data_IF_306399213069
#
_entry.id   IF_306399213069
#
_cell.length_a   1.000
_cell.length_b   1.000
_cell.length_c   1.000
_cell.angle_alpha   90.00
_cell.angle_beta   90.00
_cell.angle_gamma   90.00
#
_symmetry.space_group_name_H-M   'P 1'
#
loop_
_entity.id
_entity.type
_entity.pdbx_description
1 polymer ?
#
# COMPACT_ATOMS: atom_id res chain seq x y z
N UNK A 1 2.83 18.46 4.37
CA UNK A 1 2.03 17.40 4.03
C UNK A 1 0.64 17.42 3.56
N UNK A 2 0.88 17.34 1.80
CA UNK A 2 -0.14 17.13 1.29
C UNK A 2 -0.33 15.61 1.02
N UNK A 3 -1.61 15.39 1.61
CA UNK A 3 -1.90 14.01 1.89
C UNK A 3 -2.48 13.18 0.37
N UNK A 4 -2.52 11.99 -0.38
CA UNK A 4 -2.71 12.11 -1.66
C UNK A 4 -4.96 12.03 -1.13
N UNK A 5 -5.19 12.94 -2.17
CA UNK A 5 -6.69 12.80 -1.75
C UNK A 5 -7.78 11.39 -2.92
N UNK A 6 -7.16 10.15 -1.97
CA UNK A 6 -7.88 8.67 -2.12
C UNK A 6 -9.60 9.05 -2.73
N UNK A 7 -10.27 8.68 -4.00
CA UNK A 7 -11.45 8.48 -4.36
C UNK A 7 -12.19 7.62 -3.45
N UNK A 8 -13.15 7.46 -2.98
CA UNK A 8 -13.85 6.79 -2.32
C UNK A 8 -14.78 6.20 -3.19
N UNK A 9 -15.08 6.54 -4.92
CA UNK A 9 -16.40 6.13 -5.69
C UNK A 9 -15.50 5.76 -6.81
N UNK A 10 -15.84 5.19 -7.44
CA UNK A 10 -15.66 5.69 -8.91
C UNK A 10 -14.41 5.09 -9.88
N UNK A 11 -14.10 4.69 -11.21
CA UNK A 11 -13.05 3.70 -11.23
C UNK A 11 -11.68 3.80 -10.90
N UNK A 12 -11.28 5.19 -10.47
CA UNK A 12 -10.20 5.32 -9.74
C UNK A 12 -9.86 5.17 -8.20
N UNK A 13 -11.05 4.61 -7.97
CA UNK A 13 -11.29 4.42 -6.35
C UNK A 13 -10.35 2.89 -6.11
N UNK A 14 -9.48 3.03 -5.20
CA UNK A 14 -8.67 1.80 -5.01
C UNK A 14 -9.91 0.81 -3.77
N UNK A 15 -9.78 -0.57 -4.16
CA UNK A 15 -10.09 -1.65 -3.39
C UNK A 15 -10.02 -1.41 -1.85
N UNK A 16 -11.16 -1.56 -1.22
CA UNK A 16 -11.86 -1.10 0.56
C UNK A 16 -12.59 -2.42 0.76
N UNK A 17 -12.29 -2.81 1.92
CA UNK A 17 -13.16 -3.41 2.67
C UNK A 17 -13.62 -2.94 4.36
N UNK A 18 -14.83 -2.82 4.04
CA UNK A 18 -15.45 -1.92 5.36
C UNK A 18 -14.40 -0.62 5.81
N UNK A 19 -14.28 0.04 5.14
CA UNK A 19 -13.94 0.85 4.65
C UNK A 19 -12.30 1.14 4.58
N UNK A 20 -11.24 0.57 5.02
CA UNK A 20 -9.92 0.25 4.76
C UNK A 20 -9.61 -0.24 3.32
N UNK A 21 -8.19 -0.21 3.16
CA UNK A 21 -7.67 -0.45 1.95
C UNK A 21 -7.35 -2.01 1.90
N UNK A 22 -8.09 -2.34 1.04
CA UNK A 22 -7.30 -4.11 0.73
C UNK A 22 -6.09 -4.11 0.06
N UNK A 23 -5.56 -5.08 0.01
CA UNK A 23 -4.02 -5.81 -0.70
C UNK A 23 -4.32 -7.00 -0.70
N UNK A 24 -4.53 -7.50 -2.08
CA UNK A 24 -4.59 -8.92 -2.21
C UNK A 24 -2.80 -9.93 -1.98
N UNK A 25 -2.16 -8.99 -2.43
CA UNK A 25 -0.51 -9.91 -2.59
C UNK A 25 0.42 -7.93 -1.59
N UNK A 26 1.70 -8.54 -1.16
CA UNK A 26 2.61 -7.83 -0.62
C UNK A 26 3.05 -6.79 -1.53
N UNK A 27 3.06 -7.14 -3.08
CA UNK A 27 3.80 -6.05 -4.06
C UNK A 27 2.48 -4.79 -4.16
N UNK A 28 1.16 -5.22 -3.71
CA UNK A 28 0.10 -3.90 -4.07
C UNK A 28 0.16 -3.08 -2.67
N UNK A 29 0.42 -3.35 -1.51
CA UNK A 29 0.53 -2.29 -0.59
C UNK A 29 1.90 -1.16 -0.87
N UNK A 30 2.79 -2.18 -1.43
CA UNK A 30 4.00 -1.31 -2.09
C UNK A 30 4.01 -0.01 -2.70
N UNK A 31 3.03 -1.06 -3.80
CA UNK A 31 2.88 0.35 -5.29
C UNK A 31 1.83 1.04 -4.69
N UNK A 32 0.86 1.00 -4.20
CA UNK A 32 0.42 2.22 -3.45
C UNK A 32 1.11 2.84 -2.80
N UNK A 33 2.36 2.82 -1.35
CA UNK A 33 3.34 3.39 -1.01
C UNK A 33 3.81 4.43 -1.65
N UNK A 34 4.31 3.47 -2.82
CA UNK A 34 5.54 4.73 -3.78
C UNK A 34 4.66 5.51 -4.29
N UNK A 35 3.44 5.84 -5.02
CA UNK A 35 2.79 6.76 -5.81
C UNK A 35 2.12 7.63 -4.18
N UNK A 36 1.90 7.16 -3.56
CA UNK A 36 1.68 8.37 -2.38
C UNK A 36 2.95 9.08 -2.12
N UNK A 37 3.98 8.29 -1.74
CA UNK A 37 5.14 9.09 -1.17
C UNK A 37 5.64 9.35 -2.20
N UNK A 38 5.51 9.40 -3.53
CA UNK A 38 5.84 10.47 -4.25
C UNK A 38 5.22 11.90 -4.89
N UNK A 39 3.78 11.60 -4.39
CA UNK A 39 2.97 12.74 -4.61
C UNK A 39 3.71 13.42 -3.41
N UNK A 40 3.52 12.92 -2.10
CA UNK A 40 4.05 13.62 -1.11
C UNK A 40 5.76 14.45 -1.13
N UNK A 41 6.04 13.86 -1.97
CA UNK A 41 7.17 14.79 -1.81
C UNK A 41 7.52 15.52 -3.22
N UNK A 42 6.19 15.65 -4.20
CA UNK A 42 6.04 16.65 -4.99
C UNK A 42 6.52 16.34 -6.42
N UNK A 43 6.66 14.93 -6.53
CA UNK A 43 7.23 14.60 -7.95
C UNK A 43 5.82 14.84 -9.11
N UNK A 44 4.89 14.48 -8.55
CA UNK A 44 3.46 15.00 -9.60
C UNK A 44 2.49 15.44 -8.89
N UNK A 45 1.46 16.05 -9.69
CA UNK A 45 0.33 16.17 -9.05
C UNK A 45 -0.67 14.89 -9.14
N UNK A 46 -1.03 14.51 -7.71
CA UNK A 46 -2.29 13.55 -7.48
C UNK A 46 -2.95 13.37 -8.85
N UNK A 47 -3.76 14.99 -8.77
CA UNK A 47 -4.94 14.89 -10.25
C UNK A 47 -4.45 14.19 -11.41
N UNK A 48 -2.93 14.26 -11.51
CA UNK A 48 -2.59 14.00 -13.26
C UNK A 48 -2.12 12.40 -13.16
N UNK A 49 -2.26 11.83 -11.90
CA UNK A 49 -2.10 10.83 -11.37
C UNK A 49 -3.08 10.02 -11.48
N UNK A 50 -4.78 10.50 -10.72
CA UNK A 50 -5.66 9.97 -11.15
C UNK A 50 -6.30 10.01 -12.50
N UNK A 51 -6.17 10.98 -13.11
CA UNK A 51 -6.45 11.00 -14.57
C UNK A 51 -6.12 9.80 -15.79
N UNK A 52 -4.43 9.42 -15.37
CA UNK A 52 -4.06 8.58 -15.98
C UNK A 52 -4.60 7.09 -15.79
N UNK A 53 -4.91 7.02 -14.39
CA UNK A 53 -5.57 5.80 -13.65
C UNK A 53 -6.76 5.53 -14.37
N UNK A 54 -7.71 6.48 -14.67
CA UNK A 54 -8.97 6.37 -15.20
C UNK A 54 -8.45 6.11 -16.67
N UNK A 55 -7.72 6.42 -17.68
CA UNK A 55 -7.38 6.26 -19.00
C UNK A 55 -7.16 4.60 -19.16
N UNK A 56 -5.97 4.57 -17.94
CA UNK A 56 -5.83 2.60 -18.12
C UNK A 56 -6.36 1.84 -17.83
N UNK A 57 -7.83 2.38 -16.83
CA UNK A 57 -8.97 1.32 -17.01
C UNK A 57 -9.90 1.45 -18.07
N UNK A 58 -10.21 2.50 -17.92
CA UNK A 58 -10.80 3.02 -19.53
C UNK A 58 -10.15 2.07 -20.73
N UNK A 59 -9.35 1.95 -20.80
CA UNK A 59 -8.65 1.19 -22.10
C UNK A 59 -8.41 -0.36 -21.96
N UNK A 60 -8.18 -0.73 -20.88
CA UNK A 60 -8.58 -2.21 -20.66
C UNK A 60 -9.85 -2.54 -20.61
N UNK A 61 -10.99 -1.72 -20.32
CA UNK A 61 -12.28 -1.74 -20.49
C UNK A 61 -12.74 -1.56 -22.04
N UNK A 62 -12.02 -1.29 -22.60
CA UNK A 62 -12.36 -1.03 -24.13
C UNK A 62 -11.85 -2.03 -24.88
N UNK A 63 -10.99 -2.85 -24.34
CA UNK A 63 -10.43 -4.19 -25.37
C UNK A 63 -11.17 -4.93 -24.43
N UNK A 64 -11.11 -4.97 -23.18
CA UNK A 64 -12.26 -6.49 -22.66
C UNK A 64 -10.92 -7.65 -23.32
N UNK A 65 -9.58 -7.49 -23.06
CA UNK A 65 -9.20 -9.08 -23.45
C UNK A 65 -9.41 -10.28 -23.02
N UNK A 66 -10.04 -11.35 -23.65
CA UNK A 66 -10.58 -12.31 -23.55
C UNK A 66 -9.72 -13.40 -22.78
N UNK A 67 -9.69 -13.82 -21.24
CA UNK A 67 -8.59 -14.41 -20.36
C UNK A 67 -7.88 -13.45 -19.92
N UNK A 68 -7.92 -12.51 -19.45
CA UNK A 68 -7.03 -11.74 -18.49
C UNK A 68 -7.60 -11.34 -17.38
N UNK A 69 -7.52 -11.49 -16.50
CA UNK A 69 -8.05 -11.27 -15.09
C UNK A 69 -7.77 -9.62 -14.93
N UNK A 70 -8.84 -9.31 -14.67
CA UNK A 70 -8.57 -7.74 -13.89
C UNK A 70 -7.76 -7.56 -12.75
N UNK A 71 -6.63 -6.67 -12.69
CA UNK A 71 -5.88 -6.71 -11.55
C UNK A 71 -5.69 -4.80 -11.50
N UNK A 72 -6.45 -4.01 -10.68
CA UNK A 72 -6.24 -2.93 -10.14
C UNK A 72 -5.16 -2.25 -9.86
N UNK A 73 -3.97 -3.14 -9.43
CA UNK A 73 -2.96 -2.57 -8.55
C UNK A 73 -2.31 -2.61 -9.97
N UNK A 74 -2.30 -2.79 -11.11
CA UNK A 74 -1.55 -3.31 -12.24
C UNK A 74 -1.76 -2.13 -13.04
N UNK A 75 -3.09 -1.82 -13.07
CA UNK A 75 -3.26 -0.85 -13.81
C UNK A 75 -2.97 0.52 -13.13
N UNK A 76 -2.41 0.88 -11.35
CA UNK A 76 -2.42 1.97 -10.62
C UNK A 76 -0.69 2.04 -11.07
N UNK A 77 0.05 0.60 -11.02
CA UNK A 77 1.59 1.07 -11.83
C UNK A 77 1.81 1.22 -12.75
N UNK A 78 0.70 1.05 -14.05
CA UNK A 78 1.05 1.35 -15.91
C UNK A 78 0.59 2.48 -15.57
N UNK A 79 -0.28 3.58 -15.06
CA UNK A 79 -0.22 4.88 -14.64
C UNK A 79 0.37 5.68 -13.69
N UNK A 80 1.21 5.11 -13.11
CA UNK A 80 2.37 5.63 -12.48
C UNK A 80 3.53 6.00 -13.48
N UNK A 81 3.98 4.52 -14.11
CA UNK A 81 4.83 4.70 -15.23
C UNK A 81 4.49 5.95 -16.01
N UNK A 82 3.20 6.17 -16.81
CA UNK A 82 3.18 7.09 -17.55
C UNK A 82 3.28 8.39 -17.15
N UNK A 83 3.16 8.85 -15.74
CA UNK A 83 3.17 10.01 -15.14
C UNK A 83 4.49 10.41 -14.94
N UNK A 84 5.07 9.41 -14.46
CA UNK A 84 6.72 9.66 -13.87
C UNK A 84 7.67 9.93 -15.46
N UNK A 85 7.20 9.21 -16.55
CA UNK A 85 7.83 9.06 -17.95
C UNK A 85 7.48 9.64 -18.51
N UNK A 86 5.90 10.93 -18.70
CA UNK A 86 5.68 11.95 -19.02
C UNK A 86 6.36 13.38 -18.49
N UNK A 87 6.47 13.36 -17.10
CA UNK A 87 7.18 14.33 -16.52
C UNK A 87 8.80 14.57 -17.26
N UNK A 88 8.97 13.73 -17.33
CA UNK A 88 11.01 13.79 -17.43
C UNK A 88 11.98 13.55 -16.37
N UNK A 89 10.85 13.54 -15.00
CA UNK A 89 11.05 13.51 -13.68
C UNK A 89 12.38 12.81 -12.83
N UNK A 90 12.15 11.49 -13.78
CA UNK A 90 12.62 10.17 -12.94
C UNK A 90 13.27 9.43 -14.43
N UNK A 91 14.46 9.20 -14.49
CA UNK A 91 15.08 7.69 -15.09
C UNK A 91 14.21 6.61 -14.29
N UNK A 92 13.94 5.64 -15.37
CA UNK A 92 13.40 4.63 -15.19
C UNK A 92 14.47 3.67 -13.78
N UNK A 93 15.57 3.95 -14.06
CA UNK A 93 16.48 3.29 -13.20
C UNK A 93 16.58 3.97 -11.77
N UNK A 94 15.90 5.10 -11.41
CA UNK A 94 16.18 5.60 -10.15
C UNK A 94 14.50 5.61 -9.45
N UNK A 95 13.45 5.16 -10.15
CA UNK A 95 11.79 4.47 -9.65
C UNK A 95 12.62 2.64 -9.50
N UNK A 96 13.11 2.36 -9.91
CA UNK A 96 13.65 0.86 -10.04
C UNK A 96 14.81 1.11 -8.51
N UNK A 97 15.52 1.98 -8.25
CA UNK A 97 16.41 2.01 -6.94
C UNK A 97 15.45 2.29 -5.66
N UNK A 98 14.51 3.46 -5.80
CA UNK A 98 14.00 3.51 -4.67
C UNK A 98 13.19 2.48 -4.21
N UNK A 99 11.88 1.52 -5.38
CA UNK A 99 11.11 0.20 -5.38
C UNK A 99 12.49 -0.37 -4.70
N UNK A 100 13.44 -1.22 -4.97
CA UNK A 100 14.46 -1.67 -4.40
C UNK A 100 14.62 -1.53 -2.84
N UNK A 101 14.50 0.23 -2.49
CA UNK A 101 15.05 0.52 -1.55
C UNK A 101 13.79 -0.06 -0.46
N UNK A 102 12.74 0.46 -0.61
CA UNK A 102 11.37 0.69 0.09
C UNK A 102 11.05 -1.41 -0.07
N UNK A 103 11.34 -2.05 -0.64
CA UNK A 103 11.32 -3.72 -1.00
C UNK A 103 12.33 -3.80 0.11
N UNK A 104 13.45 -3.57 0.54
CA UNK A 104 14.73 -4.19 1.32
C UNK A 104 13.93 -3.99 2.86
N UNK A 105 12.76 -3.26 2.81
CA UNK A 105 12.14 -2.55 4.37
C UNK A 105 10.93 -3.53 4.91
N UNK A 106 11.73 -4.90 5.05
CA UNK A 106 10.75 -6.08 5.57
C UNK A 106 9.54 -5.83 6.27
N UNK A 107 7.94 -5.98 6.10
CA UNK A 107 7.47 -5.98 7.41
C UNK A 107 8.16 -6.52 8.62
N UNK A 108 8.48 -6.00 9.18
CA UNK A 108 9.25 -6.17 10.80
C UNK A 108 7.96 -6.47 11.38
N UNK A 109 7.88 -7.94 11.95
CA UNK A 109 6.70 -8.51 12.68
C UNK A 109 8.00 -8.01 14.16
N UNK A 110 6.76 -7.71 15.03
CA UNK A 110 7.45 -7.73 16.78
C UNK A 110 6.09 -7.43 17.73
N UNK A 111 5.19 -8.63 17.70
CA UNK A 111 4.71 -8.70 18.54
C UNK A 111 5.10 -10.11 19.00
N UNK A 112 6.41 -9.93 19.91
CA UNK A 112 6.29 -10.95 20.90
C UNK A 112 5.46 -12.00 21.71
N UNK A 113 5.41 -13.05 21.70
CA UNK A 113 4.67 -13.99 21.97
C UNK A 113 4.94 -13.68 23.49
N UNK A 114 4.24 -12.78 24.52
CA UNK A 114 4.37 -12.34 25.81
C UNK A 114 3.77 -13.81 26.40
N UNK A 115 4.53 -15.04 26.55
CA UNK A 115 3.83 -16.33 27.17
C UNK A 115 3.51 -15.55 28.95
N UNK A 116 2.82 -15.42 29.59
CA UNK A 116 2.25 -15.05 30.51
C UNK A 116 1.99 -16.21 31.55
N UNK A 117 3.30 -17.01 31.92
CA UNK A 117 3.25 -18.29 32.75
C UNK A 117 2.46 -17.68 33.88
N UNK A 118 1.13 -17.46 34.34
CA UNK A 118 0.55 -17.30 35.45
C UNK A 118 0.38 -18.66 36.57
N UNK A 119 1.55 -18.86 37.49
CA UNK A 119 2.30 -19.53 37.72
C UNK A 119 2.52 -19.65 39.41
N UNK A 120 1.93 -19.24 40.26
CA UNK A 120 2.16 -18.54 41.59
C UNK A 120 1.33 -18.75 42.54
N UNK A 121 1.10 -19.92 42.73
CA UNK A 121 0.52 -20.75 44.12
C UNK A 121 1.59 -19.50 45.36
N UNK A 122 0.92 -18.46 46.16
CA UNK A 122 1.47 -18.57 47.21
C UNK A 122 0.45 -18.52 48.46
N UNK A 123 0.60 -20.25 49.42
CA UNK A 123 0.58 -20.21 50.37
C UNK A 123 1.16 -19.83 50.95
N UNK A 124 1.25 -19.12 52.11
CA UNK A 124 1.57 -18.41 53.41
C UNK A 124 1.27 -17.65 54.49
N UNK A 125 -0.02 -18.01 55.02
CA UNK A 125 -0.64 -17.40 56.09
C UNK A 125 0.00 -17.87 57.17
N UNK A 126 0.93 -16.96 57.90
CA UNK A 126 1.18 -17.12 58.94
C UNK A 126 -0.02 -16.12 60.11
N UNK A 127 -0.63 -17.24 60.73
CA UNK A 127 -1.55 -16.83 62.28
C UNK A 127 -1.23 -17.25 63.39
N UNK A 128 -0.43 -16.10 63.64
CA UNK A 128 0.33 -16.33 65.51
C UNK A 128 -1.66 -16.67 65.95
N UNK A 129 -1.29 -17.58 67.42
CA UNK A 129 -2.28 -17.89 68.25
C UNK A 129 -2.08 -18.27 69.69
N UNK A 130 -1.76 -17.62 70.37
CA UNK A 130 -1.88 -17.54 72.07
C UNK A 130 -1.83 -19.07 72.68
#
# INVERSE_FOLDING_TARGET
MTTAPLAVDGPAAPPRDNGELVFAEPWESRAFGMAVSLHDAGAFDWSVFQAALIARIAEWERGHPDGESWSYYRHWLDALEDVLTADGTVAADEVAARARALGERAPGHDHRDDGHDDGHDEGHGHGHGH
#
